data_IF_732844008442
#
_entry.id   IF_732844008442
#
_cell.length_a   1.000
_cell.length_b   1.000
_cell.length_c   1.000
_cell.angle_alpha   90.00
_cell.angle_beta   90.00
_cell.angle_gamma   90.00
#
_symmetry.space_group_name_H-M   'P 1'
#
loop_
_entity.id
_entity.type
_entity.pdbx_description
1 polymer ?
#
# COMPACT_ATOMS: atom_id res chain seq x y z
N UNK A 1 1.19 5.97 -0.17
CA UNK A 1 1.25 4.04 -0.64
C UNK A 1 0.37 3.99 -1.96
N UNK A 2 0.12 3.79 -2.84
CA UNK A 2 -0.73 3.35 -3.74
C UNK A 2 -1.65 2.26 -3.69
N UNK A 3 -0.78 0.94 -2.96
CA UNK A 3 -1.80 0.16 -2.42
C UNK A 3 -2.69 -0.09 -1.50
N UNK A 4 -3.61 0.34 -1.96
CA UNK A 4 -5.07 0.92 -0.68
C UNK A 4 -5.29 -0.87 0.03
N UNK A 5 -4.61 -2.08 -0.25
CA UNK A 5 -5.04 -3.34 0.10
C UNK A 5 -3.99 -3.35 1.36
N UNK A 6 -2.64 -2.51 1.47
CA UNK A 6 -2.15 -2.46 2.39
C UNK A 6 -2.46 -1.37 3.43
N UNK A 7 -2.93 -0.29 2.84
CA UNK A 7 -3.25 0.79 3.57
C UNK A 7 -4.52 -0.36 4.51
N UNK A 8 -5.52 -0.35 4.08
CA UNK A 8 -6.46 -1.04 4.47
C UNK A 8 -5.88 -1.92 5.75
N UNK A 9 -4.85 -3.00 5.46
CA UNK A 9 -4.32 -3.82 6.41
C UNK A 9 -3.39 -3.46 7.51
N UNK A 10 -2.79 -1.93 7.43
CA UNK A 10 -2.24 -1.22 8.22
C UNK A 10 -3.36 -0.58 9.21
N UNK A 11 -4.38 -0.41 8.74
CA UNK A 11 -5.60 -0.46 9.50
C UNK A 11 -6.50 -1.18 10.54
N UNK A 12 -6.29 -2.77 10.09
CA UNK A 12 -7.07 -3.65 10.46
C UNK A 12 -6.27 -4.39 11.44
N UNK A 13 -6.81 -4.45 12.83
CA UNK A 13 -6.08 -5.40 13.68
C UNK A 13 -5.62 -6.65 13.25
N UNK A 14 -4.27 -6.93 13.62
CA UNK A 14 -3.32 -7.80 13.11
C UNK A 14 -3.80 -8.78 13.15
N UNK A 15 -4.66 -9.34 14.42
CA UNK A 15 -5.00 -11.12 14.42
C UNK A 15 -5.80 -11.09 13.33
N UNK A 16 -6.42 -10.49 12.37
CA UNK A 16 -7.30 -11.21 11.40
C UNK A 16 -6.27 -12.14 10.20
N UNK A 17 -5.00 -11.86 10.01
CA UNK A 17 -4.02 -11.89 9.23
C UNK A 17 -3.74 -13.44 9.82
N UNK A 18 -2.84 -14.05 8.27
CA UNK A 18 -2.26 -14.76 8.41
C UNK A 18 -0.88 -14.70 9.20
N UNK A 19 -0.15 -15.64 9.79
CA UNK A 19 0.83 -15.36 10.93
C UNK A 19 1.70 -14.21 10.22
N UNK A 20 2.78 -14.33 8.88
CA UNK A 20 3.19 -13.45 7.72
C UNK A 20 2.72 -12.03 8.27
N UNK A 21 1.64 -11.74 7.63
CA UNK A 21 1.12 -10.72 7.95
C UNK A 21 0.94 -10.09 9.44
N UNK A 22 0.19 -10.90 10.28
CA UNK A 22 -0.02 -10.45 10.99
C UNK A 22 1.19 -9.51 11.79
N UNK A 23 2.41 -10.42 11.89
CA UNK A 23 4.08 -9.83 12.43
C UNK A 23 3.96 -8.43 11.61
N UNK A 24 4.19 -8.47 10.24
CA UNK A 24 4.03 -7.28 9.66
C UNK A 24 3.54 -6.19 10.32
N UNK A 25 2.07 -6.24 10.21
CA UNK A 25 1.42 -5.36 10.47
C UNK A 25 1.00 -5.02 12.13
N UNK A 26 1.33 -5.68 12.90
CA UNK A 26 1.82 -5.26 14.16
C UNK A 26 3.02 -4.58 14.52
N UNK A 27 3.98 -4.70 14.17
CA UNK A 27 4.98 -3.97 13.64
C UNK A 27 5.26 -2.24 13.32
N UNK A 28 4.46 -2.85 12.07
CA UNK A 28 4.05 -1.47 11.61
C UNK A 28 3.01 -0.41 12.35
N UNK A 29 2.27 -1.04 13.03
CA UNK A 29 1.42 -0.62 14.17
C UNK A 29 1.89 -0.15 15.74
N UNK A 30 2.96 -0.56 16.07
CA UNK A 30 3.77 -0.60 17.62
C UNK A 30 4.77 0.61 17.01
N UNK A 31 5.38 0.64 15.95
CA UNK A 31 6.18 1.66 15.59
C UNK A 31 5.70 2.84 14.88
N UNK A 32 4.77 3.09 14.37
CA UNK A 32 4.12 4.41 13.64
C UNK A 32 3.04 4.50 13.78
N UNK A 33 2.27 6.40 13.20
CA UNK A 33 1.58 6.48 13.15
C UNK A 33 0.60 5.66 12.29
N UNK A 34 -0.33 5.06 12.31
CA UNK A 34 -1.15 4.70 11.05
C UNK A 34 -1.52 5.05 10.16
N UNK A 35 -1.85 6.67 10.63
CA UNK A 35 -2.64 7.87 10.15
C UNK A 35 -1.89 8.78 9.39
N UNK A 36 -0.41 8.32 9.69
CA UNK A 36 0.36 9.15 8.66
C UNK A 36 0.27 8.49 6.94
N UNK A 37 -0.10 7.18 7.40
CA UNK A 37 -0.18 6.62 6.12
C UNK A 37 -1.22 6.95 5.02
N UNK A 38 -1.26 7.56 3.60
CA UNK A 38 -2.19 8.36 2.52
C UNK A 38 -2.23 7.24 1.45
N UNK A 39 -3.01 7.33 1.04
CA UNK A 39 -3.55 7.05 -0.41
C UNK A 39 -2.69 7.87 -1.15
N UNK A 40 -1.96 7.48 -2.35
CA UNK A 40 -1.68 8.04 -3.45
C UNK A 40 -1.79 7.31 -4.84
N UNK A 41 -2.49 7.80 -5.76
CA UNK A 41 -2.60 7.05 -6.95
C UNK A 41 -0.62 6.96 -7.37
N UNK A 42 -0.90 5.61 -8.26
CA UNK A 42 0.08 4.86 -8.55
C UNK A 42 1.29 5.64 -9.52
N UNK A 43 0.33 6.33 -10.92
CA UNK A 43 1.09 6.70 -11.45
C UNK A 43 1.46 8.40 -10.61
N UNK A 44 1.43 8.70 -9.44
CA UNK A 44 2.21 9.85 -8.91
C UNK A 44 3.01 8.74 -7.52
N UNK A 45 3.45 7.80 -7.35
CA UNK A 45 4.44 7.11 -6.84
C UNK A 45 5.57 7.14 -6.93
N UNK A 46 6.36 7.86 -6.21
CA UNK A 46 7.79 7.83 -6.63
C UNK A 46 8.81 6.55 -6.33
N UNK A 47 7.90 5.32 -5.89
CA UNK A 47 8.84 4.30 -5.45
C UNK A 47 8.89 3.59 -6.81
N UNK A 48 7.74 3.42 -7.94
CA UNK A 48 7.46 2.80 -9.16
C UNK A 48 8.57 3.18 -9.88
N UNK A 49 9.16 3.66 -9.54
CA UNK A 49 10.34 4.81 -10.59
C UNK A 49 11.55 3.80 -10.10
N UNK A 50 11.85 3.57 -8.99
CA UNK A 50 13.38 2.30 -8.74
C UNK A 50 12.57 0.89 -8.78
N UNK A 51 10.85 0.75 -9.17
CA UNK A 51 10.76 -0.88 -9.01
C UNK A 51 11.01 -1.33 -10.92
N UNK A 52 11.28 -0.11 -11.17
CA UNK A 52 10.85 -0.70 -12.87
C UNK A 52 12.21 -0.40 -13.38
N UNK A 53 13.19 -0.30 -13.17
CA UNK A 53 14.72 -0.17 -13.18
C UNK A 53 14.56 0.84 -14.82
N UNK A 54 14.70 2.24 -13.98
CA UNK A 54 14.58 3.56 -15.18
C UNK A 54 15.72 3.93 -15.80
N UNK A 55 15.96 4.61 -16.16
CA UNK A 55 17.34 5.67 -16.03
C UNK A 55 17.42 6.76 -14.80
N UNK A 56 18.73 6.95 -14.41
CA UNK A 56 19.13 7.97 -13.65
C UNK A 56 18.58 8.99 -13.84
N UNK A 57 17.83 9.34 -14.63
CA UNK A 57 17.53 11.16 -14.74
C UNK A 57 16.20 10.95 -14.24
N UNK A 58 15.27 9.96 -14.10
CA UNK A 58 14.13 9.57 -13.81
C UNK A 58 14.18 9.08 -11.87
N UNK A 59 15.27 9.04 -11.63
CA UNK A 59 15.71 8.73 -9.73
C UNK A 59 16.08 10.14 -9.71
N UNK A 60 16.42 11.41 -10.21
CA UNK A 60 16.36 12.12 -9.39
C UNK A 60 14.50 12.86 -8.87
N UNK A 61 13.41 12.29 -9.50
CA UNK A 61 12.70 12.69 -9.10
C UNK A 61 12.01 11.55 -7.97
N UNK A 62 12.60 10.71 -8.02
CA UNK A 62 12.22 9.73 -6.84
C UNK A 62 13.10 10.41 -5.44
N UNK A 63 13.91 11.14 -5.58
CA UNK A 63 14.17 12.05 -4.66
C UNK A 63 13.66 13.03 -3.62
N UNK A 64 13.34 13.73 -4.78
CA UNK A 64 12.60 14.63 -4.43
C UNK A 64 10.89 14.38 -4.02
N UNK A 65 10.63 13.09 -4.70
CA UNK A 65 9.12 13.05 -4.49
C UNK A 65 8.30 14.13 -5.31
N UNK A 66 6.98 13.75 -5.15
CA UNK A 66 5.80 14.62 -5.92
C UNK A 66 5.57 15.99 -5.24
N UNK A 67 5.80 17.03 -6.15
CA UNK A 67 6.05 18.35 -5.71
C UNK A 67 4.86 18.99 -4.70
N UNK A 68 3.43 18.38 -4.53
CA UNK A 68 2.91 18.36 -3.57
C UNK A 68 3.10 17.65 -2.06
N UNK A 69 3.95 17.33 -1.82
CA UNK A 69 5.04 17.39 -0.68
C UNK A 69 5.73 18.38 -0.10
N UNK A 70 5.89 19.08 -0.62
CA UNK A 70 6.30 20.46 -0.32
C UNK A 70 5.03 21.79 -0.03
N UNK A 71 4.35 21.13 0.08
CA UNK A 71 3.29 22.33 0.71
C UNK A 71 2.47 21.35 1.45
N UNK A 72 1.80 22.82 1.94
CA UNK A 72 1.33 21.93 3.39
C UNK A 72 0.16 21.00 3.27
N UNK A 73 0.08 20.28 4.19
CA UNK A 73 -0.94 19.11 4.13
C UNK A 73 -2.64 19.27 3.42
N UNK A 74 -3.02 20.53 4.17
CA UNK A 74 -4.32 20.98 3.90
C UNK A 74 -4.34 20.97 2.18
N UNK A 75 -3.43 21.00 1.62
CA UNK A 75 -2.87 21.42 0.24
C UNK A 75 -2.98 19.85 -0.95
N UNK A 76 -2.73 19.33 0.42
CA UNK A 76 -1.87 17.76 -0.35
C UNK A 76 -3.42 17.24 -1.28
N UNK A 77 -2.98 16.98 -2.49
CA UNK A 77 -4.43 16.22 -3.43
C UNK A 77 -5.28 15.15 -2.65
N UNK A 78 -6.65 15.01 -2.68
CA UNK A 78 -7.12 14.19 -1.73
C UNK A 78 -7.60 12.85 -2.83
N UNK A 79 -6.99 11.58 -2.91
CA UNK A 79 -7.24 10.66 -3.95
C UNK A 79 -8.56 9.96 -3.91
N UNK A 80 -9.52 10.29 -2.59
CA UNK A 80 -10.51 9.52 -2.10
C UNK A 80 -11.45 10.19 -2.89
N UNK A 81 -12.16 9.13 -3.72
CA UNK A 81 -13.48 9.35 -4.70
C UNK A 81 -13.70 9.09 -6.35
N UNK A 82 -11.97 8.95 -6.80
CA UNK A 82 -12.21 8.51 -7.86
C UNK A 82 -12.43 6.90 -8.55
N UNK A 83 -12.39 5.69 -7.13
CA UNK A 83 -12.09 4.61 -7.38
C UNK A 83 -12.65 3.92 -6.01
N UNK A 84 -13.57 4.83 -5.10
CA UNK A 84 -14.90 4.16 -3.73
C UNK A 84 -15.86 2.92 -4.33
N UNK A 85 -15.07 1.66 -5.08
CA UNK A 85 -15.61 0.59 -4.04
C UNK A 85 -15.42 1.02 -2.99
N UNK A 86 -16.10 1.06 -2.30
CA UNK A 86 -16.00 0.41 -0.79
C UNK A 86 -14.99 -0.99 -0.83
N UNK A 87 -14.35 -1.26 -0.11
CA UNK A 87 -13.62 -2.60 -0.12
C UNK A 87 -15.12 -3.33 1.08
N UNK A 88 -15.41 -4.16 0.18
CA UNK A 88 -16.60 -5.00 0.73
C UNK A 88 -15.91 -5.91 1.60
N UNK A 89 -16.69 -6.97 2.28
CA UNK A 89 -16.33 -7.94 3.04
C UNK A 89 -15.78 -8.90 2.40
N UNK A 90 -16.46 -9.44 0.88
CA UNK A 90 -16.03 -10.17 0.22
C UNK A 90 -14.49 -10.08 -0.44
N UNK A 91 -14.31 -8.64 -0.64
CA UNK A 91 -12.43 -8.37 -0.97
C UNK A 91 -12.01 -8.68 0.04
N UNK A 92 -12.42 -8.13 1.65
CA UNK A 92 -11.65 -8.29 2.48
C UNK A 92 -11.60 -10.28 2.44
N UNK A 93 -12.77 -11.08 2.99
CA UNK A 93 -12.30 -12.45 2.65
C UNK A 93 -11.61 -12.76 1.35
N UNK A 94 -11.33 -12.56 0.14
CA UNK A 94 -10.69 -12.66 -0.81
C UNK A 94 -9.36 -12.76 -0.45
N UNK A 95 -8.53 -11.32 -0.37
CA UNK A 95 -7.25 -10.90 0.69
C UNK A 95 -7.34 -11.94 1.75
N UNK A 96 -8.04 -12.28 2.51
CA UNK A 96 -7.96 -13.40 3.55
C UNK A 96 -7.73 -14.98 3.27
N UNK A 97 -8.21 -15.13 2.14
CA UNK A 97 -8.24 -16.24 0.67
C UNK A 97 -7.84 -16.23 -0.21
N UNK A 98 -6.24 -15.61 -0.38
CA UNK A 98 -5.40 -16.12 -1.23
C UNK A 98 -4.88 -17.34 -0.57
N UNK A 99 -5.43 -18.65 -1.75
CA UNK A 99 -5.12 -19.47 -0.91
C UNK A 99 -3.69 -20.41 -1.47
N UNK A 100 -3.05 -20.92 -0.90
CA UNK A 100 -2.11 -21.93 -1.43
C UNK A 100 -2.50 -22.79 -2.47
N UNK A 101 -1.90 -22.21 -3.79
CA UNK A 101 -1.89 -22.98 -4.88
C UNK A 101 -0.29 -23.82 -4.59
N UNK A 102 -0.31 -24.80 -3.92
CA UNK A 102 1.10 -25.89 -3.88
C UNK A 102 1.25 -26.47 -4.52
N UNK A 103 2.03 -26.42 -5.62
CA UNK A 103 1.93 -27.24 -7.40
C UNK A 103 1.66 -28.61 -6.84
N UNK A 104 0.86 -29.26 -7.30
CA UNK A 104 0.73 -30.67 -7.51
C UNK A 104 1.82 -31.17 -7.91
N UNK A 105 2.91 -32.00 -7.26
CA UNK A 105 4.01 -32.96 -7.90
C UNK A 105 3.21 -33.86 -8.66
N UNK A 106 3.74 -34.30 -9.90
CA UNK A 106 3.57 -34.73 -10.96
C UNK A 106 4.51 -35.93 -10.03
N UNK A 107 3.82 -37.22 -10.12
CA UNK A 107 5.00 -38.42 -9.79
C UNK A 107 4.89 -38.95 -11.11
#
# INVERSE_FOLDING_TARGET
MDSQTVLAWIKTSPKRFKPFVSVRVAEIQETLDTQAFKYIRSDVNPADVLTRGVPLEEVKTWIKGPPFLERPEEEWPTFFGENSKSVDEESLKEIMSIKEKRPSGKN
#
